data_IF_924545191246
#
_entry.id   IF_924545191246
#
_cell.length_a   1.000
_cell.length_b   1.000
_cell.length_c   1.000
_cell.angle_alpha   90.00
_cell.angle_beta   90.00
_cell.angle_gamma   90.00
#
_symmetry.space_group_name_H-M   'P 1'
#
loop_
_entity.id
_entity.type
_entity.pdbx_description
1 polymer ?
#
# COMPACT_ATOMS: atom_id res chain seq x y z
N UNK A 1 -20.36 12.74 15.30
CA UNK A 1 -19.66 12.62 17.00
C UNK A 1 -18.88 11.43 17.09
N UNK A 2 -17.91 11.14 16.74
CA UNK A 2 -16.52 9.85 16.55
C UNK A 2 -16.21 9.81 18.16
N UNK A 3 -16.73 8.62 18.60
CA UNK A 3 -15.68 8.86 20.23
C UNK A 3 -14.24 8.86 19.67
N UNK A 4 -13.67 9.98 19.71
CA UNK A 4 -11.98 9.81 20.24
C UNK A 4 -11.56 8.72 21.35
N UNK A 5 -11.11 7.57 20.73
CA UNK A 5 -10.32 6.48 21.51
C UNK A 5 -9.23 6.62 22.18
N UNK A 6 -9.11 7.22 23.16
CA UNK A 6 -8.08 7.63 24.32
C UNK A 6 -7.40 6.38 24.41
N UNK A 7 -6.33 6.15 23.74
CA UNK A 7 -5.32 5.00 23.62
C UNK A 7 -4.20 5.27 24.90
N UNK A 8 -4.55 4.16 25.64
CA UNK A 8 -3.52 4.18 27.02
C UNK A 8 -2.03 3.45 26.45
N UNK A 9 -2.46 2.53 25.55
CA UNK A 9 -1.46 1.50 25.42
C UNK A 9 -1.53 1.54 23.75
N UNK A 10 -0.13 1.61 23.06
CA UNK A 10 -0.57 1.42 21.67
C UNK A 10 -1.19 -0.47 21.05
N UNK A 11 -2.30 0.24 20.09
CA UNK A 11 -2.78 -0.94 19.14
C UNK A 11 -2.02 -2.13 18.79
N UNK A 12 -2.48 -3.17 18.52
CA UNK A 12 -1.77 -4.17 18.56
C UNK A 12 -2.05 -4.38 17.02
N UNK A 13 -3.00 -4.34 16.35
CA UNK A 13 -2.99 -4.34 14.87
C UNK A 13 -3.88 -3.00 14.59
N UNK A 14 -4.35 -3.18 13.27
CA UNK A 14 -5.33 -2.43 12.26
C UNK A 14 -5.92 -3.03 11.39
N UNK A 15 -6.90 -2.23 10.53
CA UNK A 15 -7.52 -3.02 9.27
C UNK A 15 -8.06 -1.93 8.44
N UNK A 16 -7.76 -2.42 7.84
CA UNK A 16 -8.08 -1.32 5.79
C UNK A 16 -8.85 -2.33 4.93
N UNK A 17 -10.08 -1.85 4.42
CA UNK A 17 -10.99 -2.77 3.89
C UNK A 17 -10.56 -1.72 2.71
N UNK A 18 -10.43 -3.38 1.41
CA UNK A 18 -9.97 -2.45 0.16
C UNK A 18 -10.88 -3.44 -1.02
N UNK A 19 -11.53 -2.88 -2.04
CA UNK A 19 -12.37 -2.87 -2.87
C UNK A 19 -12.07 -4.75 -3.02
N UNK A 20 -13.40 -5.75 -3.21
CA UNK A 20 -13.46 -7.01 -4.30
C UNK A 20 -12.39 -7.06 -5.28
N UNK A 21 -11.63 -8.30 -5.27
CA UNK A 21 -11.01 -8.36 -6.45
C UNK A 21 -9.53 -7.73 -5.82
N UNK A 22 -8.92 -6.97 -5.53
CA UNK A 22 -7.70 -6.84 -4.40
C UNK A 22 -6.76 -8.12 -3.68
N UNK A 23 -6.07 -8.56 -4.28
CA UNK A 23 -5.46 -9.60 -3.80
C UNK A 23 -4.21 -9.41 -2.35
N UNK A 24 -4.73 -9.95 -1.43
CA UNK A 24 -3.41 -9.53 -0.21
C UNK A 24 -2.06 -10.34 -0.36
N UNK A 25 -1.00 -9.68 -0.21
CA UNK A 25 -0.10 -10.56 -0.47
C UNK A 25 0.74 -10.01 0.69
N UNK A 26 0.83 -11.20 1.88
CA UNK A 26 1.55 -10.93 3.40
C UNK A 26 3.08 -11.17 2.71
N UNK A 27 3.86 -10.07 3.91
CA UNK A 27 5.27 -10.10 3.09
C UNK A 27 5.81 -11.10 4.61
N UNK A 28 5.54 -10.68 5.35
CA UNK A 28 6.26 -12.08 6.44
C UNK A 28 4.92 -12.54 7.11
N UNK A 29 5.44 -14.03 7.86
CA UNK A 29 6.27 -14.89 7.18
C UNK A 29 6.63 -15.03 5.96
N UNK A 30 7.92 -15.23 5.55
CA UNK A 30 8.33 -15.40 4.42
C UNK A 30 7.65 -17.02 3.67
N UNK A 31 7.20 -17.92 4.30
CA UNK A 31 6.27 -19.01 3.83
C UNK A 31 5.23 -18.95 3.42
N UNK A 32 4.52 -17.29 4.13
CA UNK A 32 3.37 -17.12 3.75
C UNK A 32 3.11 -16.39 2.72
N UNK A 33 3.66 -15.45 2.58
CA UNK A 33 4.13 -14.91 1.43
C UNK A 33 4.66 -15.38 0.04
N UNK A 34 4.95 -16.44 0.26
CA UNK A 34 5.68 -17.39 -0.88
C UNK A 34 4.59 -18.32 -1.55
N UNK A 35 3.64 -18.87 -0.20
CA UNK A 35 2.31 -19.53 -0.30
C UNK A 35 1.17 -18.84 -1.41
N UNK A 36 1.28 -17.55 -0.81
CA UNK A 36 -0.19 -16.88 -1.46
C UNK A 36 0.82 -16.24 -2.89
N UNK A 37 2.24 -16.09 -3.30
CA UNK A 37 2.16 -15.74 -4.72
C UNK A 37 1.89 -16.91 -5.46
N UNK A 38 2.19 -17.91 -4.99
CA UNK A 38 1.62 -19.26 -5.70
C UNK A 38 -0.12 -19.05 -5.67
N UNK A 39 -0.48 -18.89 -4.90
CA UNK A 39 -2.04 -19.14 -4.98
C UNK A 39 -2.26 -17.75 -6.07
N UNK A 40 -1.66 -16.75 -6.23
CA UNK A 40 -2.31 -14.90 -7.14
C UNK A 40 -1.72 -15.70 -8.66
N UNK A 41 -0.42 -16.28 -8.78
CA UNK A 41 -0.38 -16.83 -10.08
C UNK A 41 -1.24 -18.01 -10.53
N UNK A 42 -1.58 -18.85 -9.43
CA UNK A 42 -2.62 -19.77 -10.09
C UNK A 42 -3.84 -19.21 -10.18
N UNK A 43 -4.14 -18.54 -10.12
CA UNK A 43 -5.80 -17.80 -10.13
C UNK A 43 -5.75 -17.26 -11.52
N UNK A 44 -4.17 -15.94 -11.63
CA UNK A 44 -4.21 -15.19 -12.97
C UNK A 44 -4.12 -16.71 -13.76
N UNK A 45 -3.49 -17.47 -13.82
CA UNK A 45 -3.63 -18.40 -14.90
C UNK A 45 -4.02 -19.23 -14.78
N UNK A 46 -5.58 -19.51 -14.30
CA UNK A 46 -6.07 -20.47 -14.61
C UNK A 46 -7.06 -20.75 -15.36
N UNK A 47 -6.92 -22.16 -15.96
CA UNK A 47 -7.11 -22.47 -17.29
C UNK A 47 -6.28 -22.30 -18.69
N UNK A 48 -5.09 -21.72 -17.69
CA UNK A 48 -4.42 -21.27 -19.39
C UNK A 48 -3.08 -22.32 -19.18
N UNK A 49 -2.66 -23.12 -19.57
CA UNK A 49 -1.50 -24.01 -19.48
C UNK A 49 -0.33 -23.41 -20.57
N UNK A 50 -0.59 -22.50 -21.33
CA UNK A 50 0.51 -22.53 -22.47
C UNK A 50 1.35 -21.20 -21.91
N UNK A 51 1.54 -21.03 -20.88
CA UNK A 51 2.78 -19.77 -20.36
C UNK A 51 3.71 -20.25 -19.57
N UNK A 52 4.47 -20.83 -19.16
CA UNK A 52 4.74 -21.62 -18.16
C UNK A 52 6.83 -20.29 -17.47
N UNK A 53 6.96 -19.99 -18.68
CA UNK A 53 8.22 -18.61 -18.76
C UNK A 53 7.30 -17.46 -18.13
N UNK A 54 6.41 -17.25 -18.66
CA UNK A 54 5.30 -15.79 -17.97
C UNK A 54 5.37 -16.04 -16.81
N UNK A 55 4.67 -17.13 -16.33
CA UNK A 55 4.35 -17.63 -15.11
C UNK A 55 5.70 -17.29 -14.05
N UNK A 56 6.70 -18.08 -14.32
CA UNK A 56 7.99 -17.92 -13.58
C UNK A 56 8.40 -16.44 -13.36
N UNK A 57 8.23 -15.55 -14.41
CA UNK A 57 8.25 -14.67 -15.04
C UNK A 57 7.83 -13.62 -13.66
N UNK A 58 6.69 -13.56 -13.58
CA UNK A 58 5.58 -13.01 -12.82
C UNK A 58 6.22 -13.65 -11.38
N UNK A 59 6.13 -15.03 -11.14
CA UNK A 59 6.65 -15.57 -9.03
C UNK A 59 7.82 -14.70 -9.28
N UNK A 60 8.76 -14.09 -10.64
CA UNK A 60 10.06 -14.09 -9.86
C UNK A 60 10.21 -12.12 -9.91
N UNK A 61 9.19 -11.64 -10.49
CA UNK A 61 8.63 -9.86 -10.14
C UNK A 61 8.22 -9.85 -8.88
N UNK A 62 7.24 -10.61 -8.28
CA UNK A 62 6.51 -10.85 -7.18
C UNK A 62 7.05 -11.15 -5.98
N UNK A 63 8.07 -11.64 -6.20
CA UNK A 63 9.08 -11.86 -5.20
C UNK A 63 9.94 -11.55 -5.17
N UNK A 64 10.46 -10.31 -5.59
CA UNK A 64 11.22 -9.25 -5.87
C UNK A 64 10.62 -7.83 -5.72
N UNK A 65 9.44 -7.72 -5.75
CA UNK A 65 8.53 -6.88 -5.05
C UNK A 65 8.44 -6.99 -3.41
N UNK A 66 8.03 -7.87 -3.15
CA UNK A 66 7.54 -8.59 -1.99
C UNK A 66 8.93 -8.31 -0.81
N UNK A 67 10.40 -8.91 -1.50
CA UNK A 67 11.66 -8.96 -0.96
C UNK A 67 12.08 -7.21 -0.72
N UNK A 68 11.63 -6.62 -1.49
CA UNK A 68 12.19 -5.30 -1.66
C UNK A 68 10.90 -4.48 -0.23
N UNK A 69 9.57 -4.42 -0.51
CA UNK A 69 9.11 -4.20 0.71
C UNK A 69 9.57 -4.33 1.93
N UNK A 70 9.40 -5.98 2.25
CA UNK A 70 9.72 -6.04 3.31
C UNK A 70 11.04 -5.15 4.21
N UNK A 71 11.77 -4.72 3.09
CA UNK A 71 13.30 -4.20 3.55
C UNK A 71 12.91 -2.84 4.23
N UNK A 72 11.74 -2.43 3.21
CA UNK A 72 11.71 -0.75 3.89
C UNK A 72 10.66 -0.98 4.86
N UNK A 73 10.09 -1.76 5.87
CA UNK A 73 9.30 -2.14 6.37
C UNK A 73 7.60 -2.72 6.40
N UNK A 74 7.93 -3.13 5.37
CA UNK A 74 6.64 -3.50 4.28
C UNK A 74 6.39 -4.56 5.14
N UNK A 75 4.72 -4.66 5.69
CA UNK A 75 3.66 -5.49 6.52
C UNK A 75 3.52 -6.34 5.43
N UNK A 76 2.57 -5.43 4.31
CA UNK A 76 1.40 -6.35 3.48
C UNK A 76 1.58 -5.64 2.05
N UNK A 77 1.35 -6.08 1.26
CA UNK A 77 1.29 -5.52 -0.55
C UNK A 77 -0.22 -6.00 -0.76
N UNK A 78 -0.88 -5.01 -1.56
CA UNK A 78 -2.44 -5.42 -1.76
C UNK A 78 -2.09 -5.29 -3.44
N UNK A 79 -2.82 -6.07 -4.59
CA UNK A 79 -2.48 -5.99 -5.83
C UNK A 79 -3.50 -5.93 -6.24
N UNK A 80 -4.33 -4.73 -7.20
CA UNK A 80 -5.76 -5.09 -7.80
C UNK A 80 -5.63 -6.11 -8.66
N UNK A 81 -6.30 -6.96 -8.71
CA UNK A 81 -7.03 -7.63 -9.85
C UNK A 81 -8.45 -7.30 -10.62
N UNK A 82 -8.82 -6.14 -10.14
CA UNK A 82 -10.20 -5.62 -11.02
C UNK A 82 -9.92 -5.60 -12.11
N UNK A 83 -11.21 -5.93 -12.91
CA UNK A 83 -11.10 -5.51 -14.76
C UNK A 83 -12.40 -4.47 -14.82
N UNK A 84 -12.08 -2.78 -15.53
CA UNK A 84 -12.81 -2.16 -16.25
C UNK A 84 -13.29 -2.41 -17.57
N UNK A 85 -14.29 -2.96 -17.81
CA UNK A 85 -14.50 -2.92 -19.50
C UNK A 85 -13.53 -4.04 -20.18
N UNK A 86 -13.40 -4.87 -19.15
CA UNK A 86 -11.91 -5.74 -19.63
C UNK A 86 -10.23 -5.00 -19.68
N UNK A 87 -10.13 -4.06 -19.65
CA UNK A 87 -9.04 -3.60 -19.47
C UNK A 87 -8.72 -3.59 -17.47
N UNK A 88 -7.66 -4.55 -17.00
CA UNK A 88 -6.88 -4.56 -15.90
C UNK A 88 -6.59 -3.10 -15.74
N UNK A 89 -7.25 -2.85 -14.26
CA UNK A 89 -6.79 -1.55 -13.41
C UNK A 89 -5.99 -2.02 -12.58
N UNK A 90 -4.58 -1.60 -13.12
CA UNK A 90 -3.55 -1.66 -12.81
C UNK A 90 -3.28 -0.99 -11.31
N UNK A 91 -2.98 -1.17 -10.12
CA UNK A 91 -3.01 -0.11 -8.70
C UNK A 91 -2.44 -1.85 -7.86
N UNK A 92 -1.53 -1.13 -6.99
CA UNK A 92 -1.16 -1.68 -5.41
C UNK A 92 -1.36 -0.62 -4.48
N UNK A 93 -1.09 -0.98 -3.31
CA UNK A 93 -1.40 -0.93 -2.15
C UNK A 93 -0.07 -1.60 -0.92
N UNK A 94 0.56 -0.59 -0.63
CA UNK A 94 1.93 -1.57 0.35
C UNK A 94 1.50 -0.56 1.32
N UNK A 95 1.52 -1.24 2.69
CA UNK A 95 1.43 -1.40 4.47
C UNK A 95 2.73 -1.00 4.47
N UNK A 96 2.71 -0.16 5.30
CA UNK A 96 4.86 -0.55 5.92
C UNK A 96 4.77 0.27 7.17
N UNK A 97 5.20 -0.63 8.02
CA UNK A 97 5.58 -0.46 9.72
C UNK A 97 7.01 0.98 9.64
N UNK A 98 7.14 1.79 10.55
CA UNK A 98 8.07 2.74 10.74
C UNK A 98 8.23 2.78 12.19
N UNK A 99 8.83 1.38 13.14
CA UNK A 99 8.89 1.28 14.42
C UNK A 99 9.65 2.94 15.25
N UNK A 100 10.64 3.10 14.61
CA UNK A 100 11.03 4.82 15.35
C UNK A 100 10.65 5.48 14.73
N UNK A 101 9.89 5.64 13.97
CA UNK A 101 9.11 7.04 13.56
C UNK A 101 9.96 7.73 12.48
N UNK A 102 9.33 8.71 12.54
CA UNK A 102 10.25 9.83 11.97
C UNK A 102 10.92 10.83 12.90
N UNK A 103 12.64 11.04 12.39
CA UNK A 103 13.00 11.68 13.80
C UNK A 103 12.82 13.11 13.46
N UNK A 104 12.57 13.64 14.63
CA UNK A 104 12.52 14.98 14.93
C UNK A 104 11.19 15.50 14.46
N UNK A 105 10.37 14.22 14.30
CA UNK A 105 8.83 14.49 13.87
C UNK A 105 7.67 13.98 15.36
N UNK A 106 6.99 14.65 15.32
CA UNK A 106 6.25 14.29 16.97
C UNK A 106 4.77 13.57 16.75
N UNK A 107 4.45 14.87 15.60
CA UNK A 107 2.41 15.29 15.06
C UNK A 107 2.70 15.12 13.67
N UNK A 108 1.61 15.03 13.21
CA UNK A 108 1.24 15.17 11.71
C UNK A 108 1.72 16.32 11.30
N UNK A 109 1.33 17.65 11.61
CA UNK A 109 1.90 18.62 11.58
C UNK A 109 3.45 18.89 11.47
N UNK A 110 4.32 18.35 12.26
CA UNK A 110 5.62 18.26 12.26
C UNK A 110 5.90 17.63 10.93
N UNK A 111 5.16 16.43 10.48
CA UNK A 111 5.73 15.63 9.60
C UNK A 111 5.52 16.36 8.00
N UNK A 112 3.99 17.05 7.86
CA UNK A 112 2.99 17.47 7.10
C UNK A 112 4.26 18.71 6.74
N UNK A 113 4.98 19.31 7.81
CA UNK A 113 5.90 20.44 7.45
C UNK A 113 7.19 20.35 6.59
N UNK A 114 7.56 18.94 7.27
CA UNK A 114 8.62 18.87 6.58
C UNK A 114 8.97 17.79 5.10
N UNK A 115 7.60 17.41 5.08
CA UNK A 115 7.41 16.77 3.80
C UNK A 115 6.75 17.70 2.65
N UNK A 116 6.21 19.21 3.15
CA UNK A 116 5.57 19.65 1.96
C UNK A 116 3.97 19.04 2.15
N UNK A 117 3.22 18.54 2.59
CA UNK A 117 1.90 18.03 2.68
C UNK A 117 0.70 18.21 3.42
N UNK A 118 -0.13 17.52 3.10
CA UNK A 118 -1.21 17.89 3.97
C UNK A 118 -1.88 17.09 5.06
N UNK A 119 -2.25 17.44 6.17
CA UNK A 119 -3.01 17.18 7.32
C UNK A 119 -4.28 16.97 6.94
N UNK A 120 -4.55 15.50 7.59
CA UNK A 120 -6.28 15.00 6.69
C UNK A 120 -6.34 13.94 7.81
N UNK A 121 -8.08 14.26 8.78
CA UNK A 121 -8.49 13.14 9.35
C UNK A 121 -9.25 11.86 8.88
N UNK A 122 -8.67 11.13 9.21
CA UNK A 122 -9.21 9.76 8.79
C UNK A 122 -10.09 9.48 9.81
N UNK A 123 -11.60 8.68 9.14
CA UNK A 123 -12.55 8.60 10.83
C UNK A 123 -11.99 8.07 11.44
N UNK A 124 -11.73 6.29 11.38
CA UNK A 124 -10.88 5.50 11.71
C UNK A 124 -9.36 5.64 12.73
N UNK A 125 -8.97 6.44 12.05
CA UNK A 125 -7.68 6.07 12.45
C UNK A 125 -7.14 7.67 13.13
N UNK A 126 -7.78 8.83 12.88
CA UNK A 126 -7.12 10.16 13.44
C UNK A 126 -6.35 11.20 12.08
N UNK A 127 -5.43 11.93 12.82
CA UNK A 127 -4.85 12.44 12.09
C UNK A 127 -3.73 12.10 10.98
N UNK A 128 -3.44 12.31 9.77
CA UNK A 128 -2.28 11.20 8.75
C UNK A 128 -1.88 12.74 7.82
N UNK A 129 -0.69 12.45 7.80
CA UNK A 129 -0.01 13.14 6.55
C UNK A 129 -0.02 12.30 5.18
N UNK A 130 -1.04 13.44 4.37
CA UNK A 130 -1.28 12.51 2.89
C UNK A 130 -0.66 13.75 1.79
N UNK A 131 0.21 12.76 1.12
CA UNK A 131 0.92 13.13 -0.26
C UNK A 131 0.51 12.64 -1.67
N UNK A 132 0.39 13.15 -2.32
CA UNK A 132 0.56 12.80 -3.84
C UNK A 132 1.63 12.92 -4.62
N UNK A 133 2.01 12.20 -5.45
CA UNK A 133 2.79 12.36 -6.25
C UNK A 133 2.59 11.88 -7.53
N UNK A 134 3.45 12.77 -8.56
CA UNK A 134 3.23 11.54 -10.25
C UNK A 134 4.98 11.23 -10.21
N UNK A 135 5.45 10.09 -10.31
CA UNK A 135 6.42 9.81 -10.88
C UNK A 135 7.05 9.47 -12.17
N UNK A 136 8.06 10.19 -12.73
CA UNK A 136 8.57 9.82 -14.19
C UNK A 136 9.30 8.25 -13.99
N UNK A 137 8.65 7.64 -15.38
CA UNK A 137 9.49 6.34 -15.38
C UNK A 137 10.74 6.12 -14.70
N UNK A 138 11.14 5.24 -14.12
CA UNK A 138 12.68 4.70 -13.61
C UNK A 138 12.91 3.26 -13.42
N UNK A 139 12.69 2.65 -14.93
CA UNK A 139 12.90 1.09 -14.64
C UNK A 139 14.74 0.52 -14.21
N UNK A 140 15.23 1.48 -14.05
CA UNK A 140 17.05 1.25 -13.14
C UNK A 140 16.42 1.30 -11.57
N UNK A 141 15.38 1.53 -11.32
CA UNK A 141 14.95 1.75 -9.88
C UNK A 141 14.39 0.09 -9.28
N UNK A 142 14.50 -0.48 -8.01
CA UNK A 142 14.26 -1.99 -7.80
C UNK A 142 13.08 -1.97 -7.73
N UNK A 143 12.48 -1.43 -7.80
CA UNK A 143 11.05 -1.10 -7.75
C UNK A 143 10.27 -0.39 -9.07
N UNK A 144 11.37 0.11 -9.92
CA UNK A 144 11.02 1.04 -11.07
C UNK A 144 10.26 0.34 -12.04
N UNK A 145 9.24 1.49 -12.59
CA UNK A 145 8.22 1.16 -13.78
C UNK A 145 8.89 1.49 -14.98
N UNK A 146 8.54 1.18 -16.12
CA UNK A 146 8.62 1.88 -17.09
C UNK A 146 7.63 2.65 -17.96
N UNK A 147 6.29 2.80 -16.91
CA UNK A 147 5.53 3.92 -17.17
C UNK A 147 5.32 5.11 -16.24
N UNK A 148 4.78 5.74 -16.07
CA UNK A 148 4.42 7.39 -15.38
C UNK A 148 4.03 6.59 -14.17
N UNK A 149 3.93 7.03 -13.19
CA UNK A 149 3.14 6.01 -11.93
C UNK A 149 2.50 7.43 -10.90
N UNK A 150 1.26 7.26 -11.16
CA UNK A 150 1.08 8.21 -9.28
C UNK A 150 0.99 7.63 -8.39
N UNK A 151 1.37 8.10 -7.12
CA UNK A 151 1.34 7.36 -5.66
C UNK A 151 0.73 8.43 -4.71
N UNK A 152 0.07 8.12 -4.53
CA UNK A 152 -1.03 8.96 -2.74
C UNK A 152 0.01 7.49 -1.40
N UNK A 153 0.71 8.65 -0.98
CA UNK A 153 0.63 8.01 0.12
C UNK A 153 0.25 8.85 1.22
N UNK A 154 -0.44 7.65 2.62
CA UNK A 154 -0.57 7.97 3.99
C UNK A 154 0.29 8.31 5.02
N UNK A 155 0.68 8.86 5.99
CA UNK A 155 1.48 8.42 7.30
C UNK A 155 0.67 8.77 8.26
N UNK A 156 0.47 7.70 9.05
CA UNK A 156 -0.82 7.82 9.85
C UNK A 156 0.24 7.48 11.58
N UNK A 157 0.14 8.15 12.61
CA UNK A 157 0.83 7.93 13.53
C UNK A 157 0.35 6.59 14.10
N UNK A 158 1.07 6.00 14.89
CA UNK A 158 0.38 4.73 15.47
C UNK A 158 -0.15 5.65 17.15
N UNK A 159 -1.32 5.49 17.57
CA UNK A 159 -1.80 5.85 18.97
C UNK A 159 -0.99 5.53 20.24
N UNK A 160 -0.48 6.46 20.70
CA UNK A 160 0.38 5.86 22.60
C UNK A 160 1.93 5.14 21.82
N UNK A 161 1.95 5.33 20.68
CA UNK A 161 3.50 4.74 19.96
C UNK A 161 4.42 6.08 19.19
N UNK A 162 5.91 6.04 19.36
CA UNK A 162 6.13 6.87 17.78
C UNK A 162 6.38 6.15 16.55
N UNK A 163 5.72 4.52 16.41
CA UNK A 163 5.64 3.98 15.22
C UNK A 163 4.57 4.90 14.23
N UNK A 164 5.01 5.05 12.87
CA UNK A 164 3.88 5.18 11.84
C UNK A 164 3.90 4.79 11.01
N UNK A 165 2.31 4.16 10.63
CA UNK A 165 1.90 3.28 9.74
C UNK A 165 1.95 4.11 8.06
N UNK A 166 2.33 3.12 7.20
CA UNK A 166 2.62 4.19 5.88
C UNK A 166 1.50 3.57 4.96
N UNK A 167 0.56 4.06 4.02
CA UNK A 167 -0.40 3.20 3.07
C UNK A 167 0.41 4.06 1.79
N UNK A 168 0.94 3.37 1.09
CA UNK A 168 1.35 4.15 -0.32
C UNK A 168 1.02 3.09 -1.24
N UNK A 169 -0.03 3.92 -1.80
CA UNK A 169 -1.31 3.60 -2.92
C UNK A 169 -0.31 3.97 -4.67
N UNK A 170 -0.14 2.89 -5.24
CA UNK A 170 0.29 3.66 -6.45
C UNK A 170 -0.52 2.86 -7.72
N UNK A 171 -0.99 3.70 -9.01
CA UNK A 171 -0.92 3.21 -10.31
C UNK A 171 -0.18 4.14 -11.24
N UNK A 172 -0.10 3.12 -12.65
CA UNK A 172 0.40 3.53 -13.53
C UNK A 172 -0.59 4.18 -14.73
N UNK A 173 -1.81 4.36 -14.43
CA UNK A 173 -3.17 4.63 -15.27
C UNK A 173 -3.16 5.99 -15.41
N UNK A 174 -2.41 6.89 -15.89
CA UNK A 174 -2.27 8.19 -16.20
C UNK A 174 -3.95 8.64 -16.74
N UNK A 175 -4.29 8.08 -17.32
CA UNK A 175 -5.81 8.43 -17.94
C UNK A 175 -6.65 8.55 -16.46
N UNK A 176 -6.36 7.31 -15.91
CA UNK A 176 -7.80 7.22 -14.95
C UNK A 176 -7.04 7.30 -13.28
N UNK A 177 -5.98 8.61 -13.62
CA UNK A 177 -5.39 8.89 -12.03
C UNK A 177 -6.14 9.58 -10.95
N UNK A 178 -7.02 10.82 -11.37
CA UNK A 178 -7.83 11.14 -10.84
C UNK A 178 -9.08 10.32 -10.11
N UNK A 179 -9.45 9.16 -10.99
CA UNK A 179 -10.54 8.64 -10.25
C UNK A 179 -10.08 7.44 -9.62
N UNK A 180 -8.50 6.95 -9.21
CA UNK A 180 -8.05 6.03 -8.99
C UNK A 180 -7.21 6.66 -7.55
N UNK A 181 -7.87 8.05 -7.38
CA UNK A 181 -6.84 8.71 -6.21
C UNK A 181 -8.12 8.66 -5.21
N UNK A 182 -9.11 8.81 -5.73
CA UNK A 182 -10.45 9.24 -5.30
C UNK A 182 -10.51 7.75 -4.65
N UNK A 183 -10.42 6.39 -5.21
CA UNK A 183 -10.04 5.25 -4.32
C UNK A 183 -9.46 5.44 -3.71
N UNK A 184 -8.39 5.72 -3.73
CA UNK A 184 -7.21 5.42 -2.62
C UNK A 184 -7.74 6.19 -1.51
N UNK A 185 -8.33 7.30 -1.58
CA UNK A 185 -8.61 8.36 -0.53
C UNK A 185 -10.17 7.32 0.08
N UNK A 186 -10.68 6.93 -0.54
CA UNK A 186 -11.63 5.90 -0.09
C UNK A 186 -11.19 4.43 0.91
N UNK A 187 -10.33 3.97 0.12
CA UNK A 187 -9.77 2.81 0.98
C UNK A 187 -9.21 3.25 2.60
N UNK A 188 -8.62 4.37 2.34
CA UNK A 188 -7.31 4.71 3.09
C UNK A 188 -8.41 5.23 4.37
N UNK A 189 -9.68 6.49 4.40
CA UNK A 189 -10.25 6.39 4.71
C UNK A 189 -11.23 5.19 5.70
N UNK A 190 -10.85 3.78 5.52
CA UNK A 190 -11.47 2.71 6.48
C UNK A 190 -10.39 2.27 7.15
N UNK A 191 -9.60 2.83 7.07
CA UNK A 191 -8.03 2.75 8.07
C UNK A 191 -8.47 2.37 9.35
N UNK A 192 -8.74 1.99 10.30
CA UNK A 192 -8.82 2.14 11.72
C UNK A 192 -8.29 0.85 12.41
N UNK A 193 -7.66 1.56 14.24
CA UNK A 193 -7.12 0.56 15.10
C UNK A 193 -7.69 -0.67 15.82
N UNK A 194 -7.36 -1.77 16.08
CA UNK A 194 -7.10 -2.67 16.79
C UNK A 194 -6.58 -2.96 17.78
#
# INVERSE_FOLDING_TARGET
MGLRTEWSTPPRDYTVFVPEGWFQLPLDPPKERDRAIGALVGRQFAGWDGAPVVKERLVGELRRWAKGAGRVGGVELYLSLLTLGGVPLASSLLVSLTPDGWPGCRTADDLARRLAAEVVELPGAGEAVRERRTEAPAPERLMGGTLRTTTVVYNVPVPASTAWLTLTFSTPMEALAPRMVELFDAVAGTLHWQ
#
